data_IF_193039788803
#
_entry.id   IF_193039788803
#
_cell.length_a   1.000
_cell.length_b   1.000
_cell.length_c   1.000
_cell.angle_alpha   90.00
_cell.angle_beta   90.00
_cell.angle_gamma   90.00
#
_symmetry.space_group_name_H-M   'P 1'
#
loop_
_entity.id
_entity.type
_entity.pdbx_description
1 polymer ?
#
# COMPACT_ATOMS: atom_id res chain seq x y z
N UNK A 1 20.07 15.59 7.45
CA UNK A 1 19.71 15.80 6.41
C UNK A 1 18.34 16.55 6.09
N UNK A 2 17.18 16.35 6.16
CA UNK A 2 16.12 16.87 5.81
C UNK A 2 16.03 18.40 6.49
N UNK A 3 16.57 18.67 7.81
CA UNK A 3 16.39 20.02 8.02
C UNK A 3 17.27 20.64 7.16
N UNK A 4 18.53 20.50 7.04
CA UNK A 4 19.11 21.55 6.25
C UNK A 4 18.58 21.84 5.00
N UNK A 5 17.90 21.46 4.51
CA UNK A 5 16.72 21.44 3.14
C UNK A 5 15.78 22.55 3.45
N UNK A 6 15.16 22.53 4.66
CA UNK A 6 14.07 23.22 4.93
C UNK A 6 15.19 24.83 5.54
N UNK A 7 15.78 24.81 5.97
CA UNK A 7 16.39 25.92 6.53
C UNK A 7 17.14 26.57 5.69
N UNK A 8 18.03 25.71 4.81
CA UNK A 8 19.20 26.34 4.24
C UNK A 8 18.78 27.15 2.85
N UNK A 9 18.13 25.88 2.37
CA UNK A 9 17.83 25.20 0.58
C UNK A 9 16.48 25.52 0.31
N UNK A 10 15.03 26.31 0.91
CA UNK A 10 14.33 26.03 0.87
C UNK A 10 13.38 26.04 -0.69
N UNK A 11 14.41 26.34 -1.20
CA UNK A 11 14.23 26.12 -3.25
C UNK A 11 14.17 24.91 -3.57
N UNK A 12 14.50 23.81 -2.71
CA UNK A 12 14.61 22.53 -3.44
C UNK A 12 13.58 21.19 -2.79
N UNK A 13 12.61 21.31 -3.12
CA UNK A 13 11.77 20.28 -2.58
C UNK A 13 12.34 19.00 -2.98
N UNK A 14 11.98 17.93 -1.47
CA UNK A 14 12.72 16.97 -1.36
C UNK A 14 11.55 15.81 -0.94
N UNK A 15 11.62 14.89 -1.20
CA UNK A 15 10.37 13.70 -1.12
C UNK A 15 11.23 12.59 -0.61
N UNK A 16 11.08 12.17 0.13
CA UNK A 16 11.91 11.06 0.95
C UNK A 16 10.82 9.81 0.94
N UNK A 17 11.14 8.36 0.70
CA UNK A 17 9.96 7.34 0.80
C UNK A 17 10.99 6.08 1.53
N UNK A 18 10.61 5.48 2.73
CA UNK A 18 11.10 4.59 2.96
C UNK A 18 9.67 3.62 3.86
N UNK A 19 10.19 2.43 4.41
CA UNK A 19 9.36 1.65 5.25
C UNK A 19 9.05 2.08 6.68
N UNK A 20 7.73 2.39 7.40
CA UNK A 20 7.51 2.88 8.51
C UNK A 20 7.68 1.72 9.49
N UNK A 21 8.07 0.48 8.85
CA UNK A 21 8.68 -0.40 10.02
C UNK A 21 9.94 -0.06 10.48
N UNK A 22 10.52 0.78 9.94
CA UNK A 22 12.05 1.20 10.14
C UNK A 22 12.20 2.35 11.18
N UNK A 23 11.39 3.25 11.27
CA UNK A 23 11.19 4.27 11.73
C UNK A 23 10.31 4.04 12.99
N UNK A 24 9.77 2.53 13.14
CA UNK A 24 8.77 1.83 14.80
C UNK A 24 10.03 1.62 14.99
N UNK A 25 11.12 0.78 14.75
CA UNK A 25 12.32 0.00 15.34
C UNK A 25 13.44 0.90 15.90
N UNK A 26 13.68 1.56 14.87
CA UNK A 26 15.31 2.59 14.97
C UNK A 26 15.11 3.61 16.44
N UNK A 27 15.02 3.30 17.93
CA UNK A 27 15.19 4.35 18.74
C UNK A 27 15.58 5.78 18.79
N UNK A 28 17.26 5.71 17.88
CA UNK A 28 17.75 6.66 17.78
C UNK A 28 17.88 7.25 17.08
N UNK A 29 16.83 7.56 15.82
CA UNK A 29 17.12 8.32 14.97
C UNK A 29 16.95 9.49 15.66
N UNK A 30 17.69 10.71 15.45
CA UNK A 30 16.91 12.71 15.39
C UNK A 30 16.07 12.82 14.17
N UNK A 31 14.63 12.43 14.65
CA UNK A 31 13.85 13.61 13.23
C UNK A 31 13.59 14.70 13.38
N UNK A 32 13.89 15.25 12.40
CA UNK A 32 13.31 17.15 12.14
C UNK A 32 12.20 17.30 12.41
N UNK A 33 11.77 17.37 13.66
CA UNK A 33 10.21 17.61 14.10
C UNK A 33 9.88 19.52 13.17
N UNK A 34 8.87 19.30 13.00
CA UNK A 34 8.14 20.56 12.42
C UNK A 34 9.12 21.19 11.42
N UNK A 35 9.36 19.88 10.53
CA UNK A 35 10.22 20.31 8.88
C UNK A 35 9.75 19.68 8.30
N UNK A 36 8.90 18.69 8.49
CA UNK A 36 9.14 17.41 7.68
C UNK A 36 7.09 17.20 6.99
N UNK A 37 7.12 17.28 6.73
CA UNK A 37 5.55 16.51 6.52
C UNK A 37 5.29 15.17 5.89
N UNK A 38 4.22 14.19 6.84
CA UNK A 38 4.08 12.75 6.41
C UNK A 38 2.89 12.05 5.28
N UNK A 39 3.62 11.43 4.29
CA UNK A 39 2.17 11.04 3.86
C UNK A 39 2.43 9.44 3.44
N UNK A 40 1.12 8.60 4.06
CA UNK A 40 1.52 6.93 4.38
C UNK A 40 0.85 7.10 3.26
N UNK A 41 0.98 5.99 2.73
CA UNK A 41 0.53 5.46 1.11
C UNK A 41 0.12 3.57 1.90
N UNK A 42 -0.82 3.61 1.87
CA UNK A 42 -2.00 2.38 1.82
C UNK A 42 -2.09 1.48 0.58
N UNK A 43 -2.53 -0.09 1.12
CA UNK A 43 -2.90 -0.81 -0.61
C UNK A 43 -3.95 0.01 -0.76
N UNK A 44 -4.13 -0.19 -1.92
CA UNK A 44 -5.41 0.63 -2.74
C UNK A 44 -6.23 0.12 -2.29
N UNK A 45 -7.69 0.81 -1.99
CA UNK A 45 -8.92 0.37 -1.58
C UNK A 45 -9.77 -0.18 -2.97
N UNK A 46 -11.05 -0.55 -2.69
CA UNK A 46 -11.90 -0.91 -4.04
C UNK A 46 -12.35 -0.42 -4.99
N UNK A 47 -12.55 1.23 -4.69
CA UNK A 47 -12.23 1.92 -5.98
C UNK A 47 -11.27 2.23 -6.38
N UNK A 48 -9.93 2.20 -6.08
CA UNK A 48 -8.68 2.52 -6.81
C UNK A 48 -8.65 1.07 -7.88
N UNK A 49 -9.08 -0.05 -7.14
CA UNK A 49 -9.23 -1.06 -7.69
C UNK A 49 -10.26 -1.39 -9.04
N UNK A 50 -11.08 -0.80 -9.15
CA UNK A 50 -11.86 -0.55 -9.82
C UNK A 50 -11.84 0.25 -10.84
N UNK A 51 -10.46 1.17 -10.93
CA UNK A 51 -10.20 1.81 -11.58
C UNK A 51 -9.01 1.26 -12.38
N UNK A 52 -8.00 0.77 -11.55
CA UNK A 52 -7.09 -0.13 -12.30
C UNK A 52 -7.62 -1.30 -13.12
N UNK A 53 -8.82 -1.85 -12.79
CA UNK A 53 -9.51 -3.64 -13.71
C UNK A 53 -9.98 -2.58 -14.68
N UNK A 54 -10.21 -0.98 -15.05
CA UNK A 54 -11.04 -0.73 -16.03
C UNK A 54 -12.31 -0.55 -15.96
N UNK A 55 -13.17 -0.68 -14.86
CA UNK A 55 -14.48 -0.96 -14.25
C UNK A 55 -15.09 0.72 -13.86
N UNK A 56 -14.51 1.47 -14.73
CA UNK A 56 -15.27 2.85 -14.12
C UNK A 56 -16.66 2.75 -14.38
N UNK A 57 -17.22 2.24 -15.04
CA UNK A 57 -19.05 2.05 -15.38
C UNK A 57 -19.55 1.47 -13.84
N UNK A 58 -18.57 0.47 -13.25
CA UNK A 58 -19.54 -0.16 -11.94
C UNK A 58 -18.98 1.04 -10.80
N UNK A 59 -17.65 1.52 -10.95
CA UNK A 59 -17.62 2.75 -9.78
C UNK A 59 -18.32 4.02 -9.66
N UNK A 60 -19.02 4.25 -11.13
CA UNK A 60 -20.04 5.72 -11.13
C UNK A 60 -21.07 5.20 -10.46
N UNK A 61 -21.77 3.55 -10.72
CA UNK A 61 -22.48 3.26 -9.95
C UNK A 61 -22.22 3.35 -8.49
N UNK A 62 -21.19 2.50 -8.10
CA UNK A 62 -20.76 2.56 -6.49
C UNK A 62 -21.23 3.86 -5.76
N UNK A 63 -20.82 5.03 -6.15
CA UNK A 63 -20.87 6.07 -5.92
C UNK A 63 -22.46 6.92 -6.27
N UNK A 64 -23.21 6.63 -6.69
CA UNK A 64 -24.52 6.62 -6.65
C UNK A 64 -25.06 6.13 -5.51
N UNK A 65 -26.01 6.61 -4.48
CA UNK A 65 -26.83 6.58 -3.53
C UNK A 65 -28.51 6.57 -3.94
N UNK A 66 -29.39 5.76 -3.71
CA UNK A 66 -28.93 4.12 -3.80
C UNK A 66 -28.37 3.56 -5.08
N UNK A 67 -27.15 2.42 -4.81
CA UNK A 67 -26.62 2.03 -5.36
C UNK A 67 -27.66 1.21 -6.64
N UNK A 68 -27.58 1.19 -7.88
CA UNK A 68 -28.37 0.93 -9.17
C UNK A 68 -28.32 -0.43 -8.72
N UNK A 69 -29.81 -0.76 -9.04
CA UNK A 69 -30.23 -2.26 -8.99
C UNK A 69 -29.29 -3.56 -10.07
N UNK A 70 -29.60 -2.62 -11.18
CA UNK A 70 -28.35 -3.44 -12.39
C UNK A 70 -26.93 -3.93 -12.15
N UNK A 71 -26.03 -2.52 -11.50
CA UNK A 71 -24.86 -2.94 -10.90
C UNK A 71 -24.56 -3.77 -9.66
N UNK A 72 -25.44 -4.07 -8.84
CA UNK A 72 -24.70 -5.09 -7.39
C UNK A 72 -24.47 -5.94 -7.67
N UNK A 73 -25.13 -7.03 -8.83
CA UNK A 73 -24.26 -8.62 -8.81
C UNK A 73 -22.93 -8.26 -9.41
N UNK A 74 -22.53 -7.26 -10.53
CA UNK A 74 -21.14 -6.93 -10.98
C UNK A 74 -20.01 -6.18 -9.72
N UNK A 75 -20.85 -5.46 -9.11
CA UNK A 75 -20.33 -4.89 -7.77
C UNK A 75 -19.87 -5.90 -7.23
N UNK A 76 -20.84 -7.16 -6.73
CA UNK A 76 -20.05 -7.94 -5.70
C UNK A 76 -19.25 -8.97 -6.30
N UNK A 77 -19.64 -9.44 -7.68
CA UNK A 77 -18.16 -9.93 -8.48
C UNK A 77 -17.07 -9.55 -8.49
N UNK A 78 -16.81 -8.16 -8.60
CA UNK A 78 -15.42 -7.47 -8.64
C UNK A 78 -15.21 -7.31 -7.20
N UNK A 79 -16.19 -7.43 -5.91
CA UNK A 79 -15.54 -6.59 -4.56
C UNK A 79 -14.54 -8.38 -4.45
N UNK A 80 -15.73 -9.77 -4.54
CA UNK A 80 -14.99 -10.95 -4.20
C UNK A 80 -13.43 -10.91 -5.03
N UNK A 81 -13.27 -10.86 -6.31
CA UNK A 81 -11.87 -10.89 -7.01
C UNK A 81 -10.95 -9.76 -5.75
N UNK A 82 -11.53 -8.54 -5.78
CA UNK A 82 -10.29 -7.47 -4.70
C UNK A 82 -10.29 -8.22 -4.22
N UNK A 83 -11.34 -9.15 -2.67
CA UNK A 83 -10.84 -9.62 -1.74
C UNK A 83 -10.09 -10.79 -1.19
N UNK A 84 -9.94 -11.42 -2.83
CA UNK A 84 -8.97 -12.56 -3.12
C UNK A 84 -7.82 -12.01 -3.40
N UNK A 85 -7.93 -10.95 -4.06
CA UNK A 85 -6.36 -10.07 -4.18
C UNK A 85 -5.91 -9.43 -3.36
N UNK A 86 -6.40 -8.66 -2.55
CA UNK A 86 -6.26 -7.69 -2.01
C UNK A 86 -6.01 -6.18 -2.67
N UNK A 87 -5.22 -5.33 -1.83
CA UNK A 87 -5.08 -3.92 -2.46
C UNK A 87 -3.62 -3.83 -2.86
N UNK A 88 -2.43 -4.89 -2.42
CA UNK A 88 -1.27 -4.33 -3.02
C UNK A 88 -1.01 -4.23 -4.16
N UNK A 89 -0.51 -3.16 -4.59
CA UNK A 89 -0.09 -2.39 -5.84
C UNK A 89 -0.11 -3.69 -6.95
N UNK A 90 1.77 -4.04 -6.52
CA UNK A 90 2.05 -5.26 -7.51
C UNK A 90 1.17 -6.30 -7.54
N UNK A 91 0.72 -6.63 -6.65
CA UNK A 91 -0.24 -7.70 -6.77
C UNK A 91 -1.22 -7.78 -7.35
N UNK A 92 -2.55 -6.61 -7.34
CA UNK A 92 -3.29 -6.17 -8.32
C UNK A 92 -2.88 -6.18 -9.89
N UNK A 93 -1.67 -5.31 -9.72
CA UNK A 93 -1.06 -5.75 -11.38
C UNK A 93 -0.91 -6.80 -11.98
N UNK A 94 -0.28 -7.65 -11.23
CA UNK A 94 0.13 -8.87 -11.50
C UNK A 94 -1.40 -9.65 -11.92
N UNK A 95 -2.20 -9.58 -10.94
CA UNK A 95 -3.52 -9.97 -10.98
C UNK A 95 -4.18 -9.72 -12.72
N UNK A 96 -4.22 -8.12 -12.45
CA UNK A 96 -5.14 -8.02 -13.59
C UNK A 96 -4.56 -8.06 -15.27
N UNK A 97 -3.70 -8.22 -14.90
CA UNK A 97 -2.46 -8.57 -16.43
C UNK A 97 -3.10 -9.83 -16.67
N UNK A 98 -3.58 -10.93 -16.52
CA UNK A 98 -3.73 -12.70 -17.12
C UNK A 98 -5.21 -13.12 -16.14
N UNK A 99 -5.68 -12.14 -15.14
CA UNK A 99 -6.95 -13.05 -14.15
C UNK A 99 -5.94 -14.40 -13.51
N UNK A 100 -5.02 -14.54 -13.59
CA UNK A 100 -4.67 -15.79 -12.91
C UNK A 100 -3.99 -15.43 -11.37
N UNK A 101 -4.76 -15.72 -10.31
CA UNK A 101 -4.00 -15.57 -9.11
C UNK A 101 -3.29 -16.52 -8.38
N UNK A 102 -2.99 -17.35 -9.22
CA UNK A 102 -1.78 -18.36 -8.98
C UNK A 102 -0.70 -17.69 -9.18
N UNK A 103 -0.26 -16.91 -10.37
CA UNK A 103 0.81 -15.87 -10.32
C UNK A 103 1.15 -15.02 -9.67
N UNK A 104 -0.03 -14.82 -8.44
CA UNK A 104 0.12 -13.99 -7.10
C UNK A 104 1.09 -14.60 -6.46
N UNK A 105 0.96 -15.96 -5.65
CA UNK A 105 1.23 -17.09 -5.25
C UNK A 105 2.81 -16.51 -5.04
N UNK A 106 3.63 -16.47 -5.93
CA UNK A 106 5.23 -15.59 -5.79
C UNK A 106 5.30 -14.04 -5.52
N UNK A 107 4.24 -13.49 -5.64
CA UNK A 107 4.74 -12.15 -5.11
C UNK A 107 4.48 -12.20 -4.08
N UNK A 108 3.33 -12.62 -3.22
CA UNK A 108 2.47 -12.74 -1.76
C UNK A 108 3.77 -13.25 -1.09
N UNK A 109 4.69 -14.43 -1.85
CA UNK A 109 5.97 -15.10 -0.52
C UNK A 109 6.95 -14.21 -1.01
N UNK A 110 7.01 -12.89 -2.05
CA UNK A 110 8.57 -12.00 -2.05
C UNK A 110 8.03 -11.03 -1.50
N UNK A 111 6.75 -10.49 -0.85
CA UNK A 111 6.57 -9.65 -0.16
C UNK A 111 6.84 -10.01 1.19
N UNK A 112 5.97 -10.64 1.78
CA UNK A 112 5.99 -11.67 2.89
C UNK A 112 7.75 -12.26 3.54
N UNK A 113 8.71 -12.25 2.47
CA UNK A 113 10.26 -12.53 2.90
C UNK A 113 10.58 -10.98 3.46
N UNK A 114 10.34 -10.40 2.54
CA UNK A 114 10.76 -9.21 2.52
C UNK A 114 10.61 -8.01 3.62
N UNK A 115 9.03 -8.63 3.97
CA UNK A 115 8.70 -7.68 5.19
C UNK A 115 9.32 -8.81 6.50
N UNK A 116 9.65 -10.26 6.36
CA UNK A 116 9.89 -10.72 7.49
C UNK A 116 11.45 -10.37 7.55
N UNK A 117 12.67 -10.13 6.54
CA UNK A 117 13.92 -9.83 6.91
C UNK A 117 13.82 -8.54 7.02
N UNK A 118 13.02 -7.67 6.46
CA UNK A 118 12.84 -6.17 7.40
C UNK A 118 12.70 -6.06 9.13
N UNK A 119 11.90 -7.10 9.04
CA UNK A 119 11.34 -7.31 11.03
C UNK A 119 12.97 -7.51 11.56
N UNK A 120 13.40 -8.93 10.87
CA UNK A 120 14.59 -9.82 11.79
C UNK A 120 15.59 -8.96 11.70
N UNK A 121 16.08 -7.61 10.78
CA UNK A 121 17.18 -7.11 10.72
C UNK A 121 17.20 -5.88 11.78
N UNK A 122 15.69 -5.88 12.45
CA UNK A 122 15.76 -4.87 13.47
C UNK A 122 15.41 -5.34 14.59
N UNK A 123 14.82 -6.43 14.91
CA UNK A 123 14.64 -7.31 16.24
C UNK A 123 16.25 -7.58 16.96
N UNK A 124 16.17 -6.75 17.69
CA UNK A 124 17.55 -6.84 18.67
C UNK A 124 17.61 -7.78 19.20
N UNK A 125 16.42 -8.93 19.77
CA UNK A 125 15.96 -9.88 20.64
C UNK A 125 15.37 -10.65 20.34
N UNK A 126 15.49 -11.69 20.36
CA UNK A 126 14.45 -13.02 20.13
C UNK A 126 12.96 -12.76 20.96
N UNK A 127 12.48 -12.02 21.74
CA UNK A 127 11.81 -11.98 22.01
C UNK A 127 10.34 -11.10 21.57
N UNK A 128 11.08 -10.06 20.64
CA UNK A 128 10.72 -9.13 20.06
C UNK A 128 10.26 -10.10 18.06
N UNK A 129 10.51 -10.73 17.77
CA UNK A 129 10.82 -11.21 16.39
C UNK A 129 9.51 -12.12 16.37
N UNK A 130 8.66 -12.71 17.42
CA UNK A 130 7.37 -12.92 17.81
C UNK A 130 6.17 -12.39 18.19
N UNK A 131 5.82 -11.57 17.01
CA UNK A 131 4.60 -10.82 17.13
C UNK A 131 4.01 -11.24 15.67
#
# INVERSE_FOLDING_TARGET
>A
MLRYFFENRNEIHVIAAGSLLETLIDTHISFPVGRVEYLFMHPMSFAEYLLAAGEEEALNALQQYPCPTYAHDRLLALFHEYTLVGGMPEVVSTFLENKDILACNSVYESLLIGYMDDVEKYASSKAMAQV
#
